data_IF_134028326753
#
_entry.id   IF_134028326753
#
_cell.length_a   1.000
_cell.length_b   1.000
_cell.length_c   1.000
_cell.angle_alpha   90.00
_cell.angle_beta   90.00
_cell.angle_gamma   90.00
#
_symmetry.space_group_name_H-M   'P 1'
#
loop_
_entity.id
_entity.type
_entity.pdbx_description
1 polymer ?
#
# COMPACT_ATOMS: atom_id res chain seq x y z
N UNK A 1 -9.49 -16.48 2.12
CA UNK A 1 -9.74 -15.05 1.99
C UNK A 1 -10.22 -14.65 0.83
N UNK A 2 -11.04 -13.88 0.32
CA UNK A 2 -10.76 -13.20 -1.20
C UNK A 2 -9.89 -11.94 -0.58
N UNK A 3 -8.80 -12.66 -1.34
CA UNK A 3 -8.01 -11.06 -1.25
C UNK A 3 -8.60 -10.02 -2.20
N UNK A 4 -9.17 -8.80 -0.84
CA UNK A 4 -9.82 -7.51 -1.35
C UNK A 4 -8.65 -6.49 -1.64
N UNK A 5 -7.83 -6.05 -2.66
CA UNK A 5 -6.89 -5.31 -2.70
C UNK A 5 -7.47 -3.80 -2.66
N UNK A 6 -6.58 -3.30 -1.26
CA UNK A 6 -6.72 -2.00 -1.24
C UNK A 6 -6.27 -0.56 -1.76
N UNK A 7 -6.25 0.50 -1.60
CA UNK A 7 -5.52 1.47 -2.92
C UNK A 7 -4.12 1.92 -1.40
N UNK A 8 -3.39 2.32 -1.75
CA UNK A 8 -1.69 2.60 -1.13
C UNK A 8 -2.26 3.87 -0.06
N UNK A 9 -2.94 4.37 -0.30
CA UNK A 9 -3.35 5.56 0.38
C UNK A 9 -3.83 4.95 1.61
N UNK A 10 -5.21 4.28 1.20
CA UNK A 10 -5.92 3.73 2.62
C UNK A 10 -5.03 2.32 3.31
N UNK A 11 -4.71 1.66 2.62
CA UNK A 11 -3.10 1.04 3.16
C UNK A 11 -2.38 1.51 3.95
N UNK A 12 -1.54 2.76 4.16
CA UNK A 12 -1.40 3.80 4.76
C UNK A 12 -2.13 4.31 5.71
N UNK A 13 -3.44 4.34 5.59
CA UNK A 13 -4.16 5.07 6.92
C UNK A 13 -4.52 4.15 7.62
N UNK A 14 -4.64 2.51 7.24
CA UNK A 14 -4.91 1.36 7.96
C UNK A 14 -3.58 1.11 8.98
N UNK A 15 -2.89 0.88 8.37
CA UNK A 15 -1.16 0.91 9.00
C UNK A 15 -0.66 2.19 10.14
N UNK A 16 -0.88 3.48 9.93
CA UNK A 16 -1.01 4.51 10.41
C UNK A 16 -1.52 5.12 10.89
N UNK A 17 -2.71 5.14 11.69
CA UNK A 17 -3.93 5.61 12.26
C UNK A 17 -3.40 7.09 12.58
N UNK A 18 -2.14 7.36 13.14
CA UNK A 18 -2.07 8.51 13.87
C UNK A 18 -1.19 9.44 13.12
N UNK A 19 -0.32 9.07 12.05
CA UNK A 19 0.37 9.79 11.01
C UNK A 19 0.56 9.35 10.23
N UNK A 20 -0.41 9.01 9.41
CA UNK A 20 0.10 8.33 8.00
C UNK A 20 1.05 8.91 6.65
N UNK A 21 2.08 7.85 6.32
CA UNK A 21 2.97 8.49 6.03
C UNK A 21 2.49 9.24 4.53
N UNK A 22 2.86 10.21 3.65
CA UNK A 22 2.29 11.20 2.75
C UNK A 22 2.39 10.43 1.52
N UNK A 23 1.22 10.11 0.71
CA UNK A 23 1.49 9.24 -0.75
C UNK A 23 2.63 9.08 -1.61
N UNK A 24 3.46 10.19 -1.55
CA UNK A 24 4.82 10.06 -2.22
C UNK A 24 5.66 9.08 -1.60
N UNK A 25 5.74 9.29 -0.63
CA UNK A 25 6.89 8.50 0.42
C UNK A 25 5.99 6.59 -0.10
N UNK A 26 4.70 6.35 0.31
CA UNK A 26 4.22 5.20 -0.06
C UNK A 26 4.58 4.90 -1.38
N UNK A 27 4.41 5.68 -2.14
CA UNK A 27 4.73 5.16 -3.79
C UNK A 27 5.71 5.08 -4.17
N UNK A 28 7.00 5.50 -3.33
CA UNK A 28 8.47 5.27 -2.87
C UNK A 28 8.45 3.84 -2.71
N UNK A 29 8.01 3.10 -1.42
CA UNK A 29 7.83 2.17 -0.75
C UNK A 29 7.51 1.19 -1.79
N UNK A 30 6.63 1.23 -2.30
CA UNK A 30 5.88 0.47 -3.39
C UNK A 30 6.80 -0.16 -4.47
N UNK A 31 7.12 1.51 -5.05
CA UNK A 31 8.45 1.12 -6.57
C UNK A 31 9.12 0.52 -5.85
N UNK A 32 10.13 0.43 -4.96
CA UNK A 32 11.48 -0.09 -4.15
C UNK A 32 10.88 -1.62 -3.80
N UNK A 33 9.90 -2.19 -3.56
CA UNK A 33 9.73 -3.52 -3.22
C UNK A 33 9.67 -3.52 -1.91
N UNK A 34 9.65 -2.18 -1.05
CA UNK A 34 9.84 -2.52 0.75
C UNK A 34 8.36 -2.79 1.17
N UNK A 35 6.88 -2.95 0.46
CA UNK A 35 5.94 -3.74 0.94
C UNK A 35 5.84 -4.66 0.19
N UNK A 36 5.08 -6.12 1.33
CA UNK A 36 5.54 -7.77 1.40
C UNK A 36 3.61 -7.91 1.74
N UNK A 37 3.21 -8.35 1.00
CA UNK A 37 3.41 -8.63 -0.49
C UNK A 37 3.71 -7.93 -1.16
N UNK A 38 4.07 -8.14 -2.39
CA UNK A 38 4.17 -6.56 -3.44
C UNK A 38 3.21 -5.84 -3.95
N UNK A 39 3.02 -4.54 -3.75
CA UNK A 39 1.98 -4.12 -4.15
C UNK A 39 2.06 -4.35 -6.13
N UNK A 40 0.90 -4.36 -5.91
CA UNK A 40 0.52 -5.04 -7.60
C UNK A 40 -0.32 -3.14 -8.41
N UNK A 41 0.26 -3.00 -9.56
CA UNK A 41 -0.55 -2.18 -10.28
C UNK A 41 -1.48 -2.58 -10.86
N UNK A 42 -2.71 -1.90 -11.23
CA UNK A 42 -3.82 -1.60 -11.60
C UNK A 42 -4.11 -0.70 -12.15
N UNK A 43 -3.82 -0.62 -13.51
CA UNK A 43 -3.83 0.64 -14.25
C UNK A 43 -2.78 1.31 -13.76
N UNK A 44 -2.92 2.63 -13.49
CA UNK A 44 -1.93 4.06 -13.17
C UNK A 44 -1.85 3.76 -11.38
N UNK A 45 -2.53 3.12 -10.61
CA UNK A 45 -2.37 2.81 -9.62
C UNK A 45 -2.00 1.53 -8.49
N UNK A 46 -1.56 1.62 -7.43
CA UNK A 46 -1.33 0.16 -7.02
C UNK A 46 -2.20 0.28 -5.83
N UNK A 47 -2.39 -1.11 -5.74
CA UNK A 47 -3.09 -1.64 -4.70
C UNK A 47 -2.36 -2.82 -4.22
N UNK A 48 -2.77 -2.46 -2.95
CA UNK A 48 -2.05 -3.57 -1.47
C UNK A 48 -3.11 -4.40 -0.85
N UNK A 49 -2.36 -5.54 -0.53
CA UNK A 49 -3.15 -6.68 0.54
C UNK A 49 -3.26 -5.69 1.70
N UNK A 50 -4.83 -5.38 2.13
CA UNK A 50 -4.67 -4.97 3.53
C UNK A 50 -3.51 -5.21 4.67
N UNK A 51 -3.53 -6.35 4.54
CA UNK A 51 -2.54 -7.13 5.66
C UNK A 51 -1.10 -7.41 5.11
N UNK A 52 -0.84 -6.82 3.67
CA UNK A 52 0.93 -6.15 3.54
C UNK A 52 1.92 -5.38 4.78
N UNK A 53 2.98 -6.12 5.23
CA UNK A 53 3.63 -5.01 5.78
C UNK A 53 4.70 -4.32 5.02
N UNK A 54 5.03 -3.60 5.60
CA UNK A 54 6.49 -2.49 5.13
C UNK A 54 7.70 -2.79 6.14
#
# INVERSE_FOLDING_TARGET
>A
MTMSFVRLETWGELNYPDDPPPLTTLRRWARNGNIYPTPVLHGRTYRVDPDAFY
#
